data_IF_325792641104
#
_entry.id   IF_325792641104
#
_cell.length_a   1.000
_cell.length_b   1.000
_cell.length_c   1.000
_cell.angle_alpha   90.00
_cell.angle_beta   90.00
_cell.angle_gamma   90.00
#
_symmetry.space_group_name_H-M   'P 1'
#
loop_
_entity.id
_entity.type
_entity.pdbx_description
1 polymer ?
#
# COMPACT_ATOMS: atom_id res chain seq x y z
N UNK A 1 -14.42 2.09 -12.45
CA UNK A 1 -14.23 3.49 -12.44
C UNK A 1 -15.10 4.48 -12.75
N UNK A 2 -16.03 4.56 -11.73
CA UNK A 2 -17.25 5.17 -12.67
C UNK A 2 -16.86 6.10 -14.16
N UNK A 3 -18.32 7.03 -15.05
CA UNK A 3 -17.77 7.88 -16.18
C UNK A 3 -17.21 8.85 -15.62
N UNK A 4 -17.46 9.74 -14.21
CA UNK A 4 -16.83 10.71 -13.78
C UNK A 4 -15.58 11.31 -13.26
N UNK A 5 -14.42 11.96 -13.78
CA UNK A 5 -13.02 11.49 -13.64
C UNK A 5 -12.48 11.89 -12.21
N UNK A 6 -11.48 12.47 -12.06
CA UNK A 6 -10.72 12.39 -10.72
C UNK A 6 -9.66 11.43 -9.77
N UNK A 7 -9.66 10.51 -10.91
CA UNK A 7 -8.30 9.97 -9.98
C UNK A 7 -7.15 10.38 -10.64
N UNK A 8 -6.16 10.03 -9.84
CA UNK A 8 -4.77 10.49 -10.14
C UNK A 8 -4.01 9.79 -9.62
N UNK A 9 -2.93 10.00 -10.05
CA UNK A 9 -1.82 8.80 -9.64
C UNK A 9 -0.24 9.80 -9.64
N UNK A 10 0.58 9.41 -8.66
CA UNK A 10 1.91 10.36 -8.55
C UNK A 10 2.90 9.13 -9.39
N UNK A 11 3.91 10.43 -10.44
CA UNK A 11 4.74 9.45 -11.00
C UNK A 11 5.83 9.23 -10.18
N UNK A 12 7.54 9.10 -10.31
CA UNK A 12 8.42 9.34 -9.43
C UNK A 12 8.61 10.54 -9.44
N UNK A 13 8.65 11.61 -10.37
CA UNK A 13 9.09 13.17 -10.50
C UNK A 13 8.03 13.93 -9.57
N UNK A 14 7.15 13.24 -8.51
CA UNK A 14 6.33 13.78 -7.97
C UNK A 14 4.90 14.33 -8.83
N UNK A 15 5.07 14.47 -9.73
CA UNK A 15 3.79 15.29 -10.59
C UNK A 15 2.44 13.85 -10.62
N UNK A 16 1.05 15.27 -10.27
CA UNK A 16 -0.10 14.12 -10.57
C UNK A 16 -0.55 14.34 -11.59
N UNK A 17 -0.54 12.60 -12.47
CA UNK A 17 -1.09 12.24 -13.56
C UNK A 17 -2.64 11.84 -13.34
N UNK A 18 -3.61 12.72 -14.01
CA UNK A 18 -5.28 12.12 -14.38
C UNK A 18 -5.13 10.83 -15.20
N UNK A 19 -6.02 9.62 -14.29
CA UNK A 19 -6.58 8.60 -15.22
C UNK A 19 -7.48 8.29 -15.44
N UNK A 20 -7.66 8.63 -16.46
CA UNK A 20 -9.10 9.06 -17.43
C UNK A 20 -10.00 7.36 -17.29
N UNK A 21 -11.13 7.71 -16.96
CA UNK A 21 -12.24 6.80 -16.97
C UNK A 21 -12.26 5.93 -18.33
N UNK A 22 -12.64 4.86 -17.77
CA UNK A 22 -12.42 3.69 -19.35
C UNK A 22 -13.72 3.37 -18.87
N UNK A 23 -15.24 3.22 -19.60
CA UNK A 23 -16.35 2.52 -19.47
C UNK A 23 -15.88 0.58 -18.78
N UNK A 24 -15.42 0.37 -19.86
CA UNK A 24 -15.32 -1.19 -19.77
C UNK A 24 -13.67 -1.74 -19.22
N UNK A 25 -13.07 -0.19 -18.29
CA UNK A 25 -11.49 -0.83 -17.87
C UNK A 25 -12.00 -0.64 -15.91
N UNK A 26 -10.86 -1.62 -15.10
CA UNK A 26 -10.13 -1.58 -14.18
C UNK A 26 -8.93 -1.15 -14.12
N UNK A 27 -8.77 -0.42 -13.31
CA UNK A 27 -7.62 0.74 -12.97
C UNK A 27 -7.12 -0.53 -11.58
N UNK A 28 -5.81 -0.71 -11.61
CA UNK A 28 -4.97 -1.88 -10.90
C UNK A 28 -4.11 -0.94 -10.68
N UNK A 29 -4.11 -0.92 -9.01
CA UNK A 29 -3.20 -0.37 -8.18
C UNK A 29 -2.53 -1.52 -6.95
N UNK A 30 -0.84 -1.21 -7.66
CA UNK A 30 0.19 -2.15 -6.68
C UNK A 30 -0.36 -1.24 -5.00
N UNK A 31 0.03 -2.48 -4.32
CA UNK A 31 -0.04 -2.39 -2.74
C UNK A 31 1.35 -2.29 -2.21
N UNK A 32 1.41 -1.89 -1.13
CA UNK A 32 2.70 -1.87 -0.13
C UNK A 32 2.94 -3.20 0.39
N UNK A 33 2.37 -4.17 0.22
CA UNK A 33 2.92 -5.70 0.79
C UNK A 33 3.25 -6.33 -0.39
N UNK A 34 2.58 -6.16 -1.56
CA UNK A 34 3.42 -6.39 -3.26
C UNK A 34 5.01 -6.01 -3.26
N UNK A 35 5.06 -4.32 -2.81
CA UNK A 35 6.19 -3.99 -3.67
C UNK A 35 7.10 -4.50 -1.88
N UNK A 36 7.10 -5.06 -0.93
CA UNK A 36 7.76 -4.89 0.21
C UNK A 36 8.25 -6.84 0.26
N UNK A 37 7.22 -7.26 -0.28
CA UNK A 37 7.38 -9.02 -1.03
C UNK A 37 8.49 -8.74 -2.58
N UNK A 38 8.36 -7.58 -3.30
CA UNK A 38 9.16 -7.77 -4.29
C UNK A 38 10.58 -7.39 -3.99
N UNK A 39 10.69 -6.95 -3.00
CA UNK A 39 11.97 -6.11 -2.22
C UNK A 39 12.37 -4.70 -2.32
N UNK A 40 11.09 -3.89 -2.87
CA UNK A 40 11.05 -2.86 -3.70
C UNK A 40 11.34 -2.32 -5.75
N UNK A 41 10.61 -3.78 -6.12
CA UNK A 41 10.70 -3.82 -7.61
C UNK A 41 9.74 -3.21 -7.92
N UNK A 42 8.83 -3.84 -7.52
CA UNK A 42 7.15 -3.45 -7.51
C UNK A 42 6.96 -2.30 -6.70
N UNK A 43 6.56 -0.98 -7.28
CA UNK A 43 6.49 0.20 -6.19
C UNK A 43 5.03 0.44 -6.57
N UNK A 44 4.11 0.78 -5.40
CA UNK A 44 2.84 1.01 -4.99
C UNK A 44 3.05 2.72 -5.00
N UNK A 45 2.08 2.90 -6.09
CA UNK A 45 1.90 3.84 -6.28
C UNK A 45 0.96 4.80 -5.58
N UNK A 46 1.29 6.46 -5.36
CA UNK A 46 0.28 7.36 -4.50
C UNK A 46 -0.46 7.55 -5.84
N UNK A 47 -1.69 7.49 -4.84
CA UNK A 47 -2.88 7.78 -5.69
C UNK A 47 -3.88 8.91 -4.86
N UNK A 48 -4.72 9.44 -5.44
CA UNK A 48 -5.40 10.44 -4.88
C UNK A 48 -7.00 10.61 -6.01
N UNK A 49 -8.20 11.10 -5.06
CA UNK A 49 -9.63 11.53 -6.14
C UNK A 49 -9.45 13.24 -5.71
N UNK A 50 -9.45 13.57 -6.92
CA UNK A 50 -9.98 15.33 -6.95
C UNK A 50 -11.12 15.29 -8.09
N UNK A 51 -12.22 16.03 -7.20
CA UNK A 51 -13.58 15.90 -8.41
C UNK A 51 -14.21 17.34 -7.88
N UNK A 52 -14.93 17.99 -8.53
CA UNK A 52 -16.06 19.12 -8.10
C UNK A 52 -17.55 18.49 -8.46
N UNK A 53 -17.93 16.98 -8.80
CA UNK A 53 -18.79 16.45 -9.16
C UNK A 53 -19.19 15.44 -8.07
N UNK A 54 -20.47 14.80 -8.32
CA UNK A 54 -20.91 13.68 -7.35
C UNK A 54 -20.05 12.57 -7.98
N UNK A 55 -19.79 11.85 -7.38
CA UNK A 55 -18.55 10.75 -7.84
C UNK A 55 -18.87 9.29 -7.42
N UNK A 56 -18.63 8.30 -7.54
CA UNK A 56 -19.01 7.05 -7.39
C UNK A 56 -17.82 5.94 -7.58
N UNK A 57 -17.06 5.48 -6.50
CA UNK A 57 -16.44 4.47 -7.24
C UNK A 57 -16.40 3.22 -6.48
N UNK A 58 -15.87 1.88 -7.02
CA UNK A 58 -16.19 0.41 -5.51
C UNK A 58 -14.02 0.56 -5.57
N UNK A 59 -13.78 0.10 -4.83
CA UNK A 59 -12.69 -0.88 -4.60
C UNK A 59 -12.25 -1.96 -4.37
N UNK A 60 -11.62 -2.96 -4.61
CA UNK A 60 -11.63 -3.83 -4.17
C UNK A 60 -10.08 -4.02 -3.75
N UNK A 61 -10.09 -4.85 -2.57
CA UNK A 61 -8.38 -4.97 -2.14
C UNK A 61 -8.54 -6.46 -2.26
N UNK A 62 -7.60 -6.82 -3.07
CA UNK A 62 -7.46 -8.24 -3.06
C UNK A 62 -6.28 -8.69 -2.53
N UNK A 63 -5.75 -9.65 -1.33
CA UNK A 63 -5.07 -9.56 -0.05
C UNK A 63 -4.97 -11.30 -0.59
N UNK A 64 -3.85 -11.95 -0.43
CA UNK A 64 -3.58 -13.09 0.35
C UNK A 64 -4.04 -13.76 1.36
N UNK A 65 -4.39 -15.09 1.84
CA UNK A 65 -4.72 -15.82 3.14
C UNK A 65 -4.35 -15.23 3.91
N UNK A 66 -4.98 -14.97 5.51
CA UNK A 66 -4.53 -14.37 6.49
C UNK A 66 -3.14 -14.88 7.33
N UNK A 67 -3.07 -16.41 6.80
CA UNK A 67 -1.74 -17.31 7.42
C UNK A 67 -1.03 -16.76 6.35
N UNK A 68 -0.82 -16.44 5.38
CA UNK A 68 0.19 -16.26 4.00
C UNK A 68 1.02 -15.31 4.65
N UNK A 69 2.50 -15.96 4.89
CA UNK A 69 3.60 -15.90 5.33
C UNK A 69 4.10 -14.20 4.47
N UNK A 70 4.92 -12.77 4.85
CA UNK A 70 5.32 -12.01 4.33
C UNK A 70 6.94 -11.91 4.09
N UNK A 71 7.24 -13.23 3.49
CA UNK A 71 8.22 -13.06 2.81
C UNK A 71 8.90 -12.65 1.66
N UNK A 72 10.36 -12.03 1.63
CA UNK A 72 10.83 -11.60 0.52
C UNK A 72 10.48 -12.81 -0.53
N UNK A 73 9.81 -12.35 -1.69
CA UNK A 73 9.84 -13.24 -2.96
C UNK A 73 11.49 -13.97 -3.37
N UNK A 74 11.48 -15.00 -3.69
CA UNK A 74 12.86 -15.44 -4.07
C UNK A 74 13.18 -14.98 -5.83
N UNK A 75 13.02 -13.52 -5.96
CA UNK A 75 13.26 -12.92 -7.63
C UNK A 75 14.93 -13.14 -7.54
N UNK A 76 15.24 -13.42 -9.23
CA UNK A 76 16.50 -13.67 -9.39
C UNK A 76 17.38 -12.44 -9.19
N UNK A 77 18.33 -12.24 -9.64
CA UNK A 77 19.37 -11.31 -8.76
C UNK A 77 19.61 -10.41 -9.66
N UNK A 78 18.66 -10.32 -11.09
CA UNK A 78 18.75 -8.98 -11.90
C UNK A 78 17.74 -8.18 -11.33
N UNK A 79 16.48 -8.85 -10.87
CA UNK A 79 15.59 -7.83 -10.28
C UNK A 79 15.99 -6.89 -9.18
N UNK A 80 16.99 -7.60 -8.50
CA UNK A 80 17.72 -6.69 -6.72
C UNK A 80 19.21 -5.62 -7.73
N UNK A 81 19.25 -5.88 -8.75
CA UNK A 81 20.27 -5.39 -9.19
C UNK A 81 19.74 -3.71 -10.39
N UNK A 82 18.46 -4.48 -10.84
CA UNK A 82 17.90 -3.50 -11.12
C UNK A 82 16.84 -2.42 -9.91
N UNK A 83 16.66 -2.80 -8.64
CA UNK A 83 16.13 -1.94 -8.02
C UNK A 83 17.71 -1.42 -7.68
N UNK A 84 18.77 -1.79 -6.98
CA UNK A 84 20.07 -1.26 -6.16
C UNK A 84 20.59 0.20 -7.44
N UNK A 85 20.06 0.07 -8.89
CA UNK A 85 20.73 0.94 -10.22
C UNK A 85 19.55 1.87 -10.20
N UNK A 86 18.62 1.85 -9.47
CA UNK A 86 17.34 3.03 -10.10
C UNK A 86 17.11 3.73 -8.69
N UNK A 87 17.22 5.13 -8.69
CA UNK A 87 16.53 5.97 -7.88
C UNK A 87 15.14 6.19 -7.87
N UNK A 88 14.36 5.28 -8.85
CA UNK A 88 12.76 5.44 -9.08
C UNK A 88 12.27 4.56 -7.59
N UNK A 89 13.38 3.05 -7.24
CA UNK A 89 12.94 2.31 -5.85
C UNK A 89 13.65 3.00 -4.75
N UNK A 90 14.49 3.70 -4.83
CA UNK A 90 14.76 4.61 -3.50
C UNK A 90 13.75 5.55 -3.07
N UNK A 91 13.07 5.41 -2.13
CA UNK A 91 12.57 6.78 -1.64
C UNK A 91 11.15 6.16 -2.26
N UNK A 92 11.14 5.36 -2.88
CA UNK A 92 9.37 5.17 -3.82
C UNK A 92 8.73 4.48 -2.86
N UNK A 93 7.77 4.56 -2.87
CA UNK A 93 6.49 4.06 -1.78
C UNK A 93 6.30 5.00 -0.43
N UNK A 94 5.40 4.80 0.43
CA UNK A 94 4.47 5.01 1.09
C UNK A 94 4.96 4.72 2.33
N UNK A 95 5.46 3.42 2.28
CA UNK A 95 6.59 3.19 3.40
C UNK A 95 7.73 4.14 3.88
N UNK A 96 8.98 3.79 2.51
CA UNK A 96 9.57 4.76 2.53
C UNK A 96 9.82 6.37 3.10
N UNK A 97 8.83 6.88 2.24
CA UNK A 97 8.30 8.39 2.34
C UNK A 97 7.69 9.02 4.26
N UNK A 98 7.06 7.45 4.46
CA UNK A 98 6.71 7.60 6.39
C UNK A 98 7.91 7.29 7.07
N UNK A 99 8.89 6.75 6.85
CA UNK A 99 9.93 6.73 7.65
C UNK A 99 10.57 8.33 7.73
N UNK A 100 10.25 8.85 7.00
CA UNK A 100 10.59 10.36 7.09
C UNK A 100 9.59 11.14 7.94
N UNK A 101 8.63 10.99 7.76
CA UNK A 101 7.61 11.54 8.48
C UNK A 101 7.10 11.26 10.37
N UNK A 102 7.79 11.82 11.77
CA UNK A 102 8.06 11.51 12.72
C UNK A 102 7.54 10.37 13.47
N UNK A 103 5.92 10.28 12.96
CA UNK A 103 5.04 9.35 14.05
C UNK A 103 4.14 8.95 13.43
N UNK A 104 4.24 8.04 12.62
CA UNK A 104 3.69 6.83 11.92
C UNK A 104 4.18 5.27 11.68
N UNK A 105 5.82 5.65 11.96
CA UNK A 105 6.57 3.91 11.22
C UNK A 105 7.72 3.92 12.21
N UNK A 106 7.92 4.05 13.79
CA UNK A 106 8.37 3.91 14.69
C UNK A 106 8.01 2.67 14.93
N UNK A 107 6.80 1.95 14.75
CA UNK A 107 6.15 0.84 14.80
C UNK A 107 6.23 -0.11 13.90
N UNK A 108 6.65 -0.05 12.63
CA UNK A 108 7.06 -0.75 11.26
C UNK A 108 8.40 -0.74 11.42
N UNK A 109 9.31 -0.07 12.45
CA UNK A 109 10.96 -0.19 12.95
C UNK A 109 10.52 -1.20 14.27
N UNK A 110 9.71 -1.34 14.64
CA UNK A 110 9.96 -1.84 15.85
C UNK A 110 10.22 -3.18 15.54
N UNK A 111 11.41 -3.87 15.94
CA UNK A 111 11.78 -5.41 16.24
C UNK A 111 10.75 -6.64 15.66
N UNK A 112 9.74 -6.50 15.62
CA UNK A 112 8.71 -7.22 15.31
C UNK A 112 8.08 -7.09 14.06
N UNK A 113 8.39 -7.41 12.54
CA UNK A 113 8.18 -7.56 11.54
C UNK A 113 6.92 -8.39 11.19
N UNK A 114 5.35 -8.25 11.30
CA UNK A 114 4.68 -9.02 11.20
C UNK A 114 4.95 -10.72 10.06
N UNK A 115 4.96 -11.70 11.04
CA UNK A 115 5.17 -12.41 10.34
C UNK A 115 4.22 -13.11 9.08
N UNK A 116 2.73 -12.98 9.26
CA UNK A 116 1.75 -12.86 8.53
C UNK A 116 1.02 -11.52 7.92
N UNK A 117 0.36 -11.94 6.75
CA UNK A 117 -0.35 -11.34 6.33
C UNK A 117 -1.68 -10.65 7.33
N UNK A 118 -2.09 -11.64 8.00
CA UNK A 118 -3.53 -11.39 8.98
C UNK A 118 -2.72 -10.41 10.04
N UNK A 119 -1.83 -11.00 11.10
CA UNK A 119 -0.74 -9.71 11.69
C UNK A 119 -0.79 -8.43 11.26
N UNK A 120 -0.26 -8.31 9.77
CA UNK A 120 0.02 -6.77 9.37
C UNK A 120 -0.88 -6.30 9.28
N UNK A 121 -2.07 -6.85 8.70
CA UNK A 121 -3.55 -6.82 8.62
C UNK A 121 -3.94 -5.90 10.04
N UNK A 122 -4.60 -7.01 10.74
CA UNK A 122 -4.22 -6.62 12.27
C UNK A 122 -3.70 -5.23 12.69
N UNK A 123 -2.67 -5.04 12.93
CA UNK A 123 -1.54 -4.03 13.27
C UNK A 123 -2.39 -2.78 13.06
N UNK A 124 -2.73 -2.65 11.02
CA UNK A 124 -3.15 -1.60 10.36
C UNK A 124 -4.84 -1.27 11.43
N UNK A 125 -5.47 -2.21 11.14
CA UNK A 125 -6.67 -2.02 11.79
C UNK A 125 -6.84 -1.26 13.29
N UNK A 126 -6.18 -1.65 14.29
CA UNK A 126 -5.59 -0.97 15.47
C UNK A 126 -5.50 0.26 15.34
N UNK A 127 -3.93 0.18 14.36
CA UNK A 127 -3.86 1.82 14.63
C UNK A 127 -4.72 2.56 13.45
N UNK A 128 -5.35 2.53 12.52
CA UNK A 128 -6.47 3.30 12.04
C UNK A 128 -7.72 3.42 12.67
N UNK A 129 -8.06 2.11 13.20
CA UNK A 129 -9.57 2.18 13.79
C UNK A 129 -9.72 1.59 15.18
N UNK A 130 -8.61 2.18 16.34
CA UNK A 130 -8.71 1.64 17.49
C UNK A 130 -10.03 1.65 18.14
N UNK A 131 -11.16 2.64 17.97
CA UNK A 131 -12.24 2.54 18.77
C UNK A 131 -13.34 1.44 18.38
N UNK A 132 -13.11 0.89 16.75
CA UNK A 132 -13.41 0.04 16.38
C UNK A 132 -13.12 -1.15 16.68
N UNK A 133 -12.13 -1.96 16.93
CA UNK A 133 -11.53 -2.78 17.44
C UNK A 133 -11.54 -2.92 18.91
N UNK A 134 -11.56 -2.02 19.90
CA UNK A 134 -11.65 -2.19 21.24
C UNK A 134 -12.77 -2.16 20.99
N UNK A 135 -14.18 -2.37 20.04
CA UNK A 135 -15.49 -2.40 20.61
C UNK A 135 -15.82 -4.30 19.96
N UNK A 136 -15.08 -4.69 18.56
CA UNK A 136 -15.17 -5.64 18.72
C UNK A 136 -14.15 -6.99 18.96
N UNK A 137 -12.86 -6.70 19.92
CA UNK A 137 -12.29 -7.80 19.87
C UNK A 137 -11.32 -6.56 21.53
N UNK A 138 -12.52 -7.01 22.57
CA UNK A 138 -12.19 -6.43 23.76
C UNK A 138 -10.56 -7.29 24.05
N UNK A 139 -9.98 -6.64 24.86
CA UNK A 139 -8.81 -7.42 25.45
C UNK A 139 -8.47 -8.89 26.29
N UNK A 140 -9.88 -8.64 27.04
CA UNK A 140 -10.19 -10.19 27.92
C UNK A 140 -9.94 -11.01 26.96
N UNK A 141 -10.71 -11.47 25.22
CA UNK A 141 -10.68 -12.23 24.31
C UNK A 141 -9.11 -12.36 23.50
N UNK A 142 -7.97 -11.91 23.67
CA UNK A 142 -6.94 -11.86 23.30
C UNK A 142 -5.77 -13.15 23.54
#
# INVERSE_FOLDING_TARGET
TGPVPGLQVQNPSGEWIDVPPRPDGLVVNLGELLQAMTGNYLVATKHRVITDRRRRSAAYFHGPSLDARLDVLPLDASFREAVAASDRHVGAGFMAQRAETEAGVADMASDHRPDTYGEQLWNYFARSYPELMERHYPAADR
#
